data_IF_131185126197
#
_entry.id   IF_131185126197
#
_cell.length_a   1.000
_cell.length_b   1.000
_cell.length_c   1.000
_cell.angle_alpha   90.00
_cell.angle_beta   90.00
_cell.angle_gamma   90.00
#
_symmetry.space_group_name_H-M   'P 1'
#
loop_
_entity.id
_entity.type
_entity.pdbx_description
1 polymer ?
#
# COMPACT_ATOMS: atom_id res chain seq x y z
N UNK A 1 13.71 -24.77 -25.03
CA UNK A 1 13.25 -25.02 -23.51
C UNK A 1 12.63 -23.97 -23.04
N UNK A 2 10.72 -24.10 -22.99
CA UNK A 2 9.77 -23.47 -21.96
C UNK A 2 10.35 -23.09 -20.72
N UNK A 3 10.53 -21.83 -20.45
CA UNK A 3 10.58 -21.37 -19.60
C UNK A 3 9.79 -21.00 -18.66
N UNK A 4 9.30 -22.25 -17.72
CA UNK A 4 7.90 -22.23 -17.12
C UNK A 4 8.04 -21.06 -16.38
N UNK A 5 6.58 -19.95 -16.71
CA UNK A 5 6.90 -18.79 -15.54
C UNK A 5 6.60 -19.13 -14.30
N UNK A 6 7.42 -18.39 -13.57
CA UNK A 6 7.75 -19.04 -11.84
C UNK A 6 6.01 -18.50 -11.44
N UNK A 7 5.68 -19.58 -10.57
CA UNK A 7 4.15 -19.88 -10.53
C UNK A 7 3.93 -18.63 -9.43
N UNK A 8 3.38 -17.39 -9.93
CA UNK A 8 2.90 -16.40 -9.69
C UNK A 8 1.94 -16.40 -8.01
N UNK A 9 2.21 -16.44 -6.94
CA UNK A 9 1.35 -16.94 -6.02
C UNK A 9 0.26 -15.35 -6.31
N UNK A 10 -0.99 -14.93 -6.11
CA UNK A 10 -1.17 -14.29 -6.68
C UNK A 10 -1.59 -13.08 -5.17
N UNK A 11 -0.82 -13.70 -4.18
CA UNK A 11 -0.75 -13.09 -2.76
C UNK A 11 0.88 -12.09 -2.88
N UNK A 12 1.59 -12.99 -4.11
CA UNK A 12 3.12 -12.30 -3.66
C UNK A 12 2.78 -10.56 -4.28
N UNK A 13 1.65 -10.55 -6.01
CA UNK A 13 1.48 -9.50 -6.71
C UNK A 13 0.87 -8.85 -6.14
N UNK A 14 -0.35 -9.08 -5.29
CA UNK A 14 -1.13 -7.93 -4.42
C UNK A 14 -0.22 -7.52 -3.92
N UNK A 15 0.63 -8.01 -3.12
CA UNK A 15 1.87 -7.12 -2.00
C UNK A 15 2.52 -6.22 -2.76
N UNK A 16 2.85 -7.14 -3.98
CA UNK A 16 3.61 -5.95 -4.81
C UNK A 16 2.83 -4.75 -5.52
N UNK A 17 1.58 -5.07 -5.48
CA UNK A 17 0.74 -3.72 -6.32
C UNK A 17 0.15 -3.01 -4.90
N UNK A 18 -0.08 -3.23 -3.94
CA UNK A 18 -0.43 -2.53 -2.38
C UNK A 18 1.41 -1.56 -2.18
N UNK A 19 2.41 -2.73 -2.25
CA UNK A 19 3.78 -1.56 -1.96
C UNK A 19 3.63 -0.73 -2.82
N UNK A 20 3.40 -0.62 -4.17
CA UNK A 20 3.72 0.13 -5.30
C UNK A 20 2.23 1.29 -5.17
N UNK A 21 1.69 1.14 -5.11
CA UNK A 21 0.16 1.68 -4.90
C UNK A 21 0.75 3.00 -3.78
N UNK A 22 1.30 3.08 -2.37
CA UNK A 22 2.21 3.84 -1.22
C UNK A 22 2.47 5.04 -1.83
N UNK A 23 3.71 4.69 -2.42
CA UNK A 23 4.36 6.16 -2.74
C UNK A 23 3.17 7.12 -3.54
N UNK A 24 2.16 6.49 -4.23
CA UNK A 24 1.31 6.90 -5.31
C UNK A 24 0.37 7.98 -4.44
N UNK A 25 -0.15 7.34 -3.39
CA UNK A 25 -0.91 7.81 -2.41
C UNK A 25 -0.34 8.98 -1.56
N UNK A 26 0.78 8.55 -1.20
CA UNK A 26 1.67 9.87 -0.48
C UNK A 26 2.27 11.07 -1.18
N UNK A 27 2.29 10.53 -2.58
CA UNK A 27 2.31 11.56 -3.78
C UNK A 27 1.51 12.35 -3.63
N UNK A 28 0.21 11.75 -4.44
CA UNK A 28 -0.96 12.22 -4.61
C UNK A 28 -1.61 13.33 -3.17
N UNK A 29 -1.59 13.07 -1.97
CA UNK A 29 -1.71 13.63 -0.96
C UNK A 29 -1.02 14.76 -0.74
N UNK A 30 0.36 14.77 -0.85
CA UNK A 30 1.34 15.64 -0.88
C UNK A 30 1.13 16.90 -1.60
N UNK A 31 0.84 16.53 -2.93
CA UNK A 31 0.25 17.48 -3.98
C UNK A 31 -1.19 17.85 -4.05
N UNK A 32 -1.96 17.24 -2.95
CA UNK A 32 -3.02 18.05 -2.73
C UNK A 32 -4.12 17.32 -4.36
N UNK A 33 -3.64 16.61 -5.26
CA UNK A 33 -4.33 15.97 -6.72
C UNK A 33 -5.15 14.83 -6.01
N UNK A 34 -4.69 14.09 -4.61
CA UNK A 34 -5.75 13.03 -3.86
C UNK A 34 -5.91 13.73 -2.88
N UNK A 35 -7.58 13.49 -2.72
CA UNK A 35 -8.30 14.28 -1.22
C UNK A 35 -8.06 12.69 -0.11
N UNK A 36 -8.32 13.05 0.98
CA UNK A 36 -8.11 12.31 2.05
C UNK A 36 -8.55 11.05 2.08
N UNK A 37 -10.49 11.28 1.61
CA UNK A 37 -11.40 10.38 1.88
C UNK A 37 -10.91 8.80 0.86
N UNK A 38 -10.41 9.28 -0.74
CA UNK A 38 -9.90 9.15 -1.59
C UNK A 38 -8.42 8.22 -1.02
N UNK A 39 -7.71 8.66 -0.46
CA UNK A 39 -6.35 8.18 0.01
C UNK A 39 -6.66 7.44 1.26
N UNK A 40 -7.87 7.11 2.12
CA UNK A 40 -8.08 6.41 3.20
C UNK A 40 -8.94 4.86 1.95
N UNK A 41 -9.46 4.91 1.26
CA UNK A 41 -9.67 4.06 0.56
C UNK A 41 -9.11 2.96 0.16
N UNK A 42 -8.14 3.95 -0.78
CA UNK A 42 -7.07 3.29 -1.54
C UNK A 42 -5.86 2.40 -0.14
N UNK A 43 -5.59 3.14 0.93
CA UNK A 43 -5.11 2.61 2.10
C UNK A 43 -5.92 1.40 2.79
N UNK A 44 -7.10 1.27 2.61
CA UNK A 44 -7.82 -0.14 3.08
C UNK A 44 -7.44 -1.28 2.08
N UNK A 45 -7.29 -0.55 0.74
CA UNK A 45 -6.68 -2.04 -0.02
C UNK A 45 -4.81 -2.71 0.47
N UNK A 46 -4.26 -1.33 0.32
CA UNK A 46 -3.04 -1.88 0.78
C UNK A 46 -3.20 -2.68 2.78
N UNK A 47 -4.19 -2.30 3.35
CA UNK A 47 -4.12 -2.78 4.52
C UNK A 47 -4.30 -4.02 4.24
N UNK A 48 -5.46 -4.55 3.76
CA UNK A 48 -6.52 -5.80 3.79
C UNK A 48 -5.16 -6.77 2.94
N UNK A 49 -4.42 -6.23 2.08
CA UNK A 49 -3.30 -7.06 1.06
C UNK A 49 -2.23 -7.62 1.76
N UNK A 50 -1.78 -6.78 2.71
CA UNK A 50 -0.81 -6.75 3.99
C UNK A 50 -1.48 -8.01 4.86
N UNK A 51 -2.47 -7.88 5.70
CA UNK A 51 -3.46 -9.02 6.43
C UNK A 51 -3.41 -10.52 4.93
N UNK A 52 -3.51 -10.25 4.34
CA UNK A 52 -3.78 -11.65 3.32
C UNK A 52 -2.63 -11.98 3.10
N UNK A 53 -1.54 -12.23 3.95
CA UNK A 53 0.13 -12.42 3.60
C UNK A 53 0.32 -13.45 4.24
N UNK A 54 0.26 -14.59 4.07
CA UNK A 54 1.24 -15.51 4.61
C UNK A 54 2.60 -15.72 5.08
N UNK A 55 2.71 -16.05 5.98
CA UNK A 55 4.73 -15.97 6.66
C UNK A 55 5.60 -17.00 5.68
N UNK A 56 5.71 -16.22 4.38
CA UNK A 56 6.70 -16.33 3.57
C UNK A 56 7.68 -15.63 3.76
N UNK A 57 9.34 -15.69 3.80
CA UNK A 57 10.04 -14.51 3.69
C UNK A 57 9.85 -13.53 2.84
N UNK A 58 10.19 -14.10 1.43
CA UNK A 58 9.59 -13.70 0.43
C UNK A 58 8.95 -11.81 0.66
N UNK A 59 8.11 -12.37 1.59
CA UNK A 59 6.56 -11.57 1.01
C UNK A 59 6.73 -10.30 2.58
N UNK A 60 7.96 -10.88 3.84
CA UNK A 60 7.77 -10.45 4.99
C UNK A 60 8.62 -8.87 4.83
N UNK A 61 9.53 -8.49 3.55
CA UNK A 61 9.79 -7.20 3.22
C UNK A 61 9.33 -6.53 2.80
N UNK A 62 7.65 -6.48 2.22
CA UNK A 62 6.87 -6.50 1.27
C UNK A 62 5.44 -5.90 2.02
N UNK A 63 5.94 -6.92 3.14
CA UNK A 63 4.74 -6.94 4.39
C UNK A 63 5.26 -5.57 5.41
N UNK A 64 6.40 -4.96 5.81
CA UNK A 64 6.63 -4.42 6.34
C UNK A 64 7.16 -2.99 5.66
N UNK A 65 7.50 -3.38 4.52
CA UNK A 65 7.40 -1.68 3.46
C UNK A 65 5.57 -1.13 3.57
N UNK A 66 4.74 -1.81 3.24
CA UNK A 66 3.15 -1.68 3.53
C UNK A 66 2.75 -1.11 4.71
N UNK A 67 3.31 -1.54 5.92
CA UNK A 67 2.85 -1.35 7.11
C UNK A 67 3.76 0.15 7.21
N UNK A 68 5.10 -0.11 7.27
CA UNK A 68 5.28 1.31 7.57
C UNK A 68 4.82 2.27 6.77
N UNK A 69 4.45 2.28 5.23
CA UNK A 69 4.23 3.75 4.47
C UNK A 69 2.49 3.69 4.78
N UNK A 70 1.35 2.78 5.24
CA UNK A 70 -0.09 3.16 5.85
C UNK A 70 0.21 3.81 7.17
N UNK A 71 1.05 3.40 7.64
CA UNK A 71 1.25 4.42 9.08
C UNK A 71 1.57 5.90 8.76
N UNK A 72 2.46 5.72 7.53
CA UNK A 72 2.19 7.28 7.06
C UNK A 72 1.44 7.74 6.19
N UNK A 73 0.71 7.52 5.53
CA UNK A 73 -0.43 7.44 4.79
C UNK A 73 -1.08 8.04 5.62
N UNK A 74 -1.74 7.19 6.97
CA UNK A 74 -2.70 7.44 8.39
C UNK A 74 -2.56 8.90 8.88
N UNK A 75 -1.03 9.20 8.97
CA UNK A 75 -0.81 10.34 9.64
C UNK A 75 -0.78 11.85 8.69
N UNK A 76 -0.29 11.28 7.38
CA UNK A 76 -1.13 12.49 6.28
C UNK A 76 -2.37 12.71 6.35
N UNK A 77 -2.96 12.39 6.15
CA UNK A 77 -4.91 11.52 6.09
C UNK A 77 -4.94 12.86 6.98
N UNK A 78 -4.52 12.10 8.77
CA UNK A 78 -5.11 13.05 9.83
C UNK A 78 -4.68 14.53 9.80
N UNK A 79 -2.99 15.15 9.22
CA UNK A 79 -2.79 16.15 8.90
C UNK A 79 -3.92 16.94 8.27
N UNK A 80 -4.29 16.40 6.41
CA UNK A 80 -5.23 16.85 5.78
C UNK A 80 -6.90 16.83 5.90
N UNK A 81 -6.57 16.07 7.75
CA UNK A 81 -8.51 16.37 7.96
C UNK A 81 -8.76 17.75 9.28
N UNK A 82 -7.18 18.20 10.11
CA UNK A 82 -7.53 18.94 10.84
C UNK A 82 -6.71 20.62 10.31
N UNK A 83 -7.03 20.46 9.05
CA UNK A 83 -7.03 21.79 8.46
C UNK A 83 -7.87 22.74 8.31
N UNK A 84 -8.18 23.83 8.60
CA UNK A 84 -9.37 24.61 8.86
C UNK A 84 -9.41 25.16 7.15
N UNK A 85 -10.75 25.14 6.52
CA UNK A 85 -10.67 26.01 5.12
C UNK A 85 -10.58 27.42 5.47
#
# INVERSE_FOLDING_TARGET
MAKSLPNATPQLNRLRAAAGLIPIIEDGLRKGTLTPDRASIMATFCAWAHDQSCEEADTQALAKSISDGLERIEAMIAEHQEQPA
#
